data_IF_662578566862
#
_entry.id   IF_662578566862
#
_cell.length_a   1.000
_cell.length_b   1.000
_cell.length_c   1.000
_cell.angle_alpha   90.00
_cell.angle_beta   90.00
_cell.angle_gamma   90.00
#
_symmetry.space_group_name_H-M   'P 1'
#
loop_
_entity.id
_entity.type
_entity.pdbx_description
1 polymer ?
#
# COMPACT_ATOMS: atom_id res chain seq x y z
N UNK A 1 -13.36 15.42 -32.62
CA UNK A 1 -12.02 14.81 -32.16
C UNK A 1 -11.59 14.90 -30.95
N UNK A 2 -12.48 14.42 -29.84
CA UNK A 2 -11.51 14.73 -28.41
C UNK A 2 -12.26 13.66 -27.39
N UNK A 3 -12.39 12.26 -28.03
CA UNK A 3 -12.72 11.10 -27.44
C UNK A 3 -11.47 10.76 -26.63
N UNK A 4 -9.98 10.43 -27.31
CA UNK A 4 -8.53 9.78 -26.71
C UNK A 4 -8.23 10.74 -25.45
N UNK A 5 -7.75 12.08 -25.78
CA UNK A 5 -7.58 12.95 -24.41
C UNK A 5 -8.82 12.91 -23.47
N UNK A 6 -10.03 13.08 -23.73
CA UNK A 6 -10.55 13.39 -22.54
C UNK A 6 -11.09 11.95 -21.92
N UNK A 7 -10.78 10.53 -22.76
CA UNK A 7 -10.43 9.59 -21.90
C UNK A 7 -9.41 9.23 -21.18
N UNK A 8 -8.19 9.46 -21.46
CA UNK A 8 -6.62 9.74 -20.91
C UNK A 8 -6.60 10.63 -19.86
N UNK A 9 -7.26 11.46 -19.87
CA UNK A 9 -7.17 12.58 -18.59
C UNK A 9 -8.64 12.30 -17.50
N UNK A 10 -9.75 11.96 -17.70
CA UNK A 10 -10.66 10.73 -16.85
C UNK A 10 -10.25 9.85 -16.41
N UNK A 11 -9.32 8.67 -17.01
CA UNK A 11 -9.08 7.78 -16.71
C UNK A 11 -7.85 7.13 -15.89
N UNK A 12 -6.56 8.18 -16.17
CA UNK A 12 -5.85 8.66 -15.69
C UNK A 12 -4.76 9.86 -15.19
N UNK A 13 -5.93 10.70 -14.99
CA UNK A 13 -5.65 11.64 -14.60
C UNK A 13 -4.56 12.77 -15.26
N UNK A 14 -3.72 12.39 -16.43
CA UNK A 14 -2.86 12.93 -17.31
C UNK A 14 -2.89 13.23 -18.29
N UNK A 15 -2.33 14.38 -19.35
CA UNK A 15 -2.53 14.22 -20.62
C UNK A 15 -1.59 13.22 -21.67
N UNK A 16 -2.02 13.52 -22.99
CA UNK A 16 -1.57 12.33 -23.71
C UNK A 16 0.49 12.32 -23.65
N UNK A 17 0.86 13.81 -23.67
CA UNK A 17 2.37 13.53 -23.50
C UNK A 17 2.43 12.15 -22.04
N UNK A 18 2.26 12.97 -21.11
CA UNK A 18 2.85 11.68 -19.33
C UNK A 18 2.11 10.17 -20.39
N UNK A 19 1.03 10.07 -20.66
CA UNK A 19 0.65 9.18 -20.88
C UNK A 19 1.66 8.31 -22.07
N UNK A 20 2.35 8.57 -23.09
CA UNK A 20 2.93 8.15 -24.00
C UNK A 20 4.37 8.24 -23.29
N UNK A 21 4.77 8.83 -22.33
CA UNK A 21 5.98 8.61 -21.52
C UNK A 21 6.06 7.27 -20.67
N UNK A 22 4.91 7.02 -20.30
CA UNK A 22 4.67 6.36 -19.40
C UNK A 22 4.71 4.94 -19.85
N UNK A 23 4.36 5.08 -21.55
CA UNK A 23 4.32 3.71 -21.92
C UNK A 23 6.05 3.18 -22.74
N UNK A 24 6.55 4.33 -22.95
CA UNK A 24 7.94 4.20 -23.21
C UNK A 24 8.44 4.34 -22.18
N UNK A 25 9.05 4.24 -21.21
CA UNK A 25 9.96 3.94 -20.13
C UNK A 25 9.55 2.63 -19.24
N UNK A 26 8.18 2.41 -19.30
CA UNK A 26 7.47 0.94 -18.80
C UNK A 26 7.44 -0.51 -19.89
N UNK A 27 8.55 -1.11 -20.03
CA UNK A 27 7.81 -2.45 -21.03
C UNK A 27 6.53 -3.39 -20.42
N UNK A 28 5.94 -3.16 -18.99
CA UNK A 28 4.94 -3.60 -18.17
C UNK A 28 3.66 -2.71 -18.74
N UNK A 29 3.82 -1.26 -19.26
CA UNK A 29 2.91 -0.16 -19.04
C UNK A 29 1.79 -1.08 -19.93
N UNK A 30 2.26 -1.84 -20.68
CA UNK A 30 1.15 -2.57 -21.64
C UNK A 30 -0.07 -3.39 -20.97
N UNK A 31 0.78 -4.12 -19.97
CA UNK A 31 -0.55 -4.63 -18.64
C UNK A 31 -0.55 -3.73 -17.89
N UNK A 32 -0.11 -2.57 -17.53
CA UNK A 32 -0.65 -1.81 -16.45
C UNK A 32 0.04 -0.50 -16.64
N UNK A 33 -0.69 0.12 -17.58
CA UNK A 33 -0.21 1.43 -17.42
C UNK A 33 -0.35 2.81 -16.38
N UNK A 34 -1.64 2.16 -15.55
CA UNK A 34 -1.45 3.04 -14.16
C UNK A 34 0.01 3.15 -13.20
N UNK A 35 0.45 1.85 -12.98
CA UNK A 35 1.69 1.42 -12.29
C UNK A 35 2.38 2.56 -13.11
N UNK A 36 3.04 2.81 -14.16
CA UNK A 36 3.99 2.72 -14.58
C UNK A 36 3.84 5.03 -14.28
N UNK A 37 2.08 5.10 -14.75
CA UNK A 37 2.24 6.84 -14.74
C UNK A 37 2.32 6.92 -13.01
N UNK A 38 2.16 6.32 -11.88
CA UNK A 38 2.51 6.17 -10.40
C UNK A 38 4.21 6.17 -10.30
N UNK A 39 4.22 5.45 -10.76
CA UNK A 39 6.12 5.29 -11.05
C UNK A 39 6.82 6.47 -11.91
N UNK A 40 6.21 7.35 -12.57
CA UNK A 40 6.91 8.43 -13.27
C UNK A 40 6.83 9.86 -12.35
N UNK A 41 5.29 9.79 -11.73
CA UNK A 41 4.84 10.84 -10.98
C UNK A 41 5.64 10.71 -9.13
N UNK A 42 5.82 9.41 -8.79
CA UNK A 42 7.03 8.95 -8.29
C UNK A 42 8.20 9.42 -8.00
N UNK A 43 9.45 9.19 -8.99
CA UNK A 43 10.17 9.61 -9.31
C UNK A 43 10.46 11.46 -9.28
N UNK A 44 9.33 11.93 -10.16
CA UNK A 44 9.94 13.44 -10.10
C UNK A 44 9.27 13.72 -8.55
N UNK A 45 8.40 13.36 -8.09
CA UNK A 45 8.22 13.91 -6.30
C UNK A 45 9.75 13.70 -5.57
N UNK A 46 10.15 12.46 -5.48
CA UNK A 46 11.63 11.60 -4.75
C UNK A 46 12.40 12.92 -5.40
N UNK A 47 12.22 13.18 -6.90
CA UNK A 47 14.09 14.28 -7.16
C UNK A 47 13.64 16.09 -6.78
N UNK A 48 12.09 16.00 -6.57
CA UNK A 48 11.79 16.95 -6.50
C UNK A 48 12.04 17.72 -4.80
N UNK A 49 12.11 16.45 -4.12
CA UNK A 49 12.78 16.55 -2.25
C UNK A 49 14.12 16.04 -2.19
N UNK A 50 15.14 16.20 -3.25
CA UNK A 50 16.20 16.42 -2.98
C UNK A 50 16.84 15.00 -3.04
N UNK A 51 16.07 13.85 -3.12
CA UNK A 51 16.62 12.67 -3.47
C UNK A 51 17.39 11.93 -5.20
N UNK A 52 18.35 11.60 -5.16
CA UNK A 52 18.82 10.75 -6.30
C UNK A 52 17.74 9.71 -6.37
N UNK A 53 17.38 8.74 -7.18
CA UNK A 53 16.46 8.09 -7.92
C UNK A 53 17.20 7.23 -8.62
N UNK A 54 17.22 6.35 -8.59
CA UNK A 54 17.67 4.83 -9.61
C UNK A 54 16.62 3.83 -9.57
N UNK A 55 16.10 3.76 -10.85
CA UNK A 55 15.10 2.90 -11.37
C UNK A 55 15.45 1.45 -11.24
N UNK A 56 14.84 0.20 -10.38
CA UNK A 56 15.17 -1.04 -10.52
C UNK A 56 14.48 -1.76 -11.33
N UNK A 57 14.91 -2.67 -12.18
CA UNK A 57 14.82 -3.21 -13.34
C UNK A 57 13.55 -4.27 -12.89
N UNK A 58 12.09 -4.02 -13.38
CA UNK A 58 11.25 -5.09 -12.82
C UNK A 58 11.35 -6.37 -12.94
N UNK A 59 12.49 -7.12 -14.14
CA UNK A 59 12.74 -8.79 -14.22
C UNK A 59 14.03 -8.44 -15.10
N UNK A 60 15.22 -8.58 -13.61
CA UNK A 60 16.21 -8.73 -13.93
C UNK A 60 16.57 -10.65 -14.70
N UNK A 61 17.80 -10.43 -15.40
CA UNK A 61 17.81 -12.08 -16.61
C UNK A 61 17.62 -12.56 -15.44
N UNK A 62 16.93 -14.33 -15.44
CA UNK A 62 16.22 -14.75 -14.44
C UNK A 62 14.98 -14.56 -13.98
N UNK A 63 14.12 -13.57 -14.34
CA UNK A 63 12.93 -13.06 -13.51
C UNK A 63 12.57 -12.55 -12.18
N UNK A 64 11.77 -12.42 -12.00
CA UNK A 64 11.46 -11.72 -10.16
C UNK A 64 12.25 -12.84 -9.45
N UNK A 65 12.59 -13.75 -9.73
CA UNK A 65 13.87 -14.58 -8.85
C UNK A 65 15.02 -13.75 -8.63
N UNK A 66 15.58 -13.27 -9.61
CA UNK A 66 16.69 -12.50 -10.02
C UNK A 66 16.99 -11.31 -8.73
N UNK A 67 15.74 -10.84 -8.39
CA UNK A 67 15.53 -9.72 -7.80
C UNK A 67 16.51 -10.13 -6.35
N UNK A 68 17.79 -9.49 -6.26
CA UNK A 68 18.28 -9.41 -4.95
C UNK A 68 17.44 -9.48 -3.71
N UNK A 69 17.20 -10.41 -2.45
CA UNK A 69 16.47 -10.44 -1.41
C UNK A 69 16.69 -8.54 -0.77
N UNK A 70 17.86 -8.44 -0.70
CA UNK A 70 17.84 -7.29 0.10
C UNK A 70 17.28 -6.09 -1.00
N UNK A 71 16.73 -5.91 -2.51
CA UNK A 71 15.77 -5.00 -2.99
C UNK A 71 15.26 -5.62 -4.08
N UNK A 72 13.84 -5.73 -3.76
CA UNK A 72 12.87 -5.99 -4.31
C UNK A 72 11.52 -5.24 -5.09
N UNK A 73 12.07 -3.78 -4.42
CA UNK A 73 11.40 -2.58 -5.08
C UNK A 73 11.29 -2.05 -6.25
N UNK A 74 11.01 -0.83 -6.67
CA UNK A 74 10.92 -0.34 -7.90
C UNK A 74 11.90 0.78 -7.95
N UNK A 75 12.24 1.25 -7.18
CA UNK A 75 13.74 1.91 -7.44
C UNK A 75 14.64 2.17 -5.91
N UNK A 76 15.77 2.50 -5.81
CA UNK A 76 16.61 3.04 -5.11
C UNK A 76 16.31 4.61 -4.92
N UNK A 77 16.59 4.96 -3.19
CA UNK A 77 16.95 6.30 -3.50
C UNK A 77 17.80 6.90 -2.20
N UNK A 78 18.47 7.84 -2.80
CA UNK A 78 19.43 8.82 -1.18
C UNK A 78 18.99 10.11 -1.53
N UNK A 79 19.89 10.40 -0.41
CA UNK A 79 20.10 12.49 -0.79
C UNK A 79 21.12 12.63 -1.65
N UNK A 80 20.83 13.60 -2.68
CA UNK A 80 21.52 14.07 -3.48
C UNK A 80 23.16 14.68 -3.28
N UNK A 81 22.96 14.67 -1.96
CA UNK A 81 24.45 15.28 -1.66
C UNK A 81 25.04 13.98 -0.52
N UNK A 82 24.36 12.68 -0.34
CA UNK A 82 25.63 11.98 0.06
C UNK A 82 26.45 11.27 -0.87
N UNK A 83 27.44 11.16 -0.06
CA UNK A 83 28.59 10.67 -0.65
C UNK A 83 28.64 8.77 -0.18
N UNK A 84 27.93 8.53 0.85
CA UNK A 84 27.47 7.34 1.40
C UNK A 84 26.85 6.49 0.07
N UNK A 85 27.42 5.11 0.06
CA UNK A 85 26.42 4.27 -0.87
C UNK A 85 25.35 3.43 0.14
N UNK A 86 24.35 4.41 0.50
CA UNK A 86 23.88 3.82 1.52
C UNK A 86 22.63 3.95 0.79
N UNK A 87 21.26 3.15 0.13
CA UNK A 87 20.42 3.67 -0.66
C UNK A 87 18.76 2.96 0.09
N UNK A 88 17.82 3.64 -0.18
CA UNK A 88 16.55 3.14 0.53
C UNK A 88 15.78 2.59 -0.55
N UNK A 89 15.26 1.12 -0.74
CA UNK A 89 14.41 0.23 -1.46
C UNK A 89 13.08 1.10 -1.69
N UNK A 90 12.48 1.76 -2.21
CA UNK A 90 10.94 2.05 -2.32
C UNK A 90 9.93 1.05 -3.41
N UNK A 91 9.17 0.48 -3.09
CA UNK A 91 7.96 -0.06 -3.45
C UNK A 91 7.12 0.83 -3.92
N UNK A 92 6.65 1.44 -5.24
CA UNK A 92 5.37 1.88 -5.58
C UNK A 92 4.22 1.26 -5.95
N UNK A 93 2.85 1.66 -5.56
CA UNK A 93 1.97 1.01 -5.52
C UNK A 93 1.09 2.09 -6.53
N UNK A 94 -0.25 1.70 -6.72
CA UNK A 94 -1.59 2.13 -6.84
C UNK A 94 -2.22 1.80 -6.46
N UNK A 95 -3.38 2.08 -6.15
CA UNK A 95 -4.86 1.66 -5.28
C UNK A 95 -5.33 0.91 -6.03
N UNK A 96 -6.19 -0.15 -5.69
CA UNK A 96 -7.02 -0.90 -6.75
C UNK A 96 -8.39 -0.22 -6.94
N UNK A 97 -9.65 -0.70 -7.31
CA UNK A 97 -10.42 -0.60 -7.91
C UNK A 97 -11.45 -0.83 -6.54
N UNK A 98 -12.55 -0.05 -5.84
CA UNK A 98 -13.24 -0.83 -4.77
C UNK A 98 -13.94 -1.93 -4.66
N UNK A 99 -14.62 -1.71 -6.14
CA UNK A 99 -14.96 -3.07 -7.01
C UNK A 99 -14.02 -4.33 -7.00
N UNK A 100 -13.02 -4.57 -7.36
CA UNK A 100 -12.11 -5.77 -7.35
C UNK A 100 -12.07 -6.15 -6.54
N UNK A 101 -12.24 -5.78 -5.02
CA UNK A 101 -11.62 -6.30 -3.90
C UNK A 101 -12.99 -6.05 -2.42
N UNK A 102 -14.11 -5.76 -3.10
CA UNK A 102 -15.30 -6.10 -2.46
C UNK A 102 -16.69 -5.96 -3.10
N UNK A 103 -17.09 -5.87 -3.68
CA UNK A 103 -17.95 -5.96 -5.03
C UNK A 103 -19.17 -6.70 -4.09
N UNK A 104 -19.13 -7.67 -3.31
CA UNK A 104 -20.15 -8.33 -2.92
C UNK A 104 -20.38 -8.08 -1.91
N UNK A 105 -19.17 -7.47 -1.03
CA UNK A 105 -18.96 -7.08 0.60
C UNK A 105 -19.98 -6.03 0.79
N UNK A 106 -19.92 -5.13 -0.19
CA UNK A 106 -20.58 -3.73 0.25
C UNK A 106 -21.67 -3.45 -0.74
N UNK A 107 -22.24 -4.21 -1.15
CA UNK A 107 -23.40 -3.98 -2.42
C UNK A 107 -24.97 -4.10 -1.39
N UNK A 108 -24.75 -4.23 -0.28
CA UNK A 108 -26.40 -3.68 0.49
C UNK A 108 -26.21 -2.96 1.88
N UNK A 109 -27.31 -2.35 2.30
CA UNK A 109 -27.06 -1.25 3.56
C UNK A 109 -27.16 -2.37 4.46
N UNK A 110 -27.28 -3.37 4.64
CA UNK A 110 -26.64 -4.72 5.71
C UNK A 110 -25.09 -4.82 6.03
N UNK A 111 -24.81 -5.24 4.90
CA UNK A 111 -23.38 -5.47 4.49
C UNK A 111 -22.36 -3.65 4.74
N UNK A 112 -23.08 -3.24 4.20
CA UNK A 112 -21.89 -2.02 4.72
C UNK A 112 -22.09 -1.55 6.27
N UNK A 113 -23.26 -1.45 6.69
CA UNK A 113 -22.97 -1.59 8.25
C UNK A 113 -22.55 -2.18 8.72
N UNK A 114 -22.16 -3.37 8.66
CA UNK A 114 -21.84 -4.45 9.64
C UNK A 114 -20.28 -4.28 9.22
N UNK A 115 -19.60 -3.97 7.79
CA UNK A 115 -18.17 -3.56 7.47
C UNK A 115 -18.07 -2.03 8.69
N UNK A 116 -18.39 -0.99 8.25
CA UNK A 116 -18.39 -0.10 9.00
C UNK A 116 -19.02 -0.18 10.53
N UNK A 117 -19.26 -0.97 10.99
CA UNK A 117 -19.57 -1.10 12.18
C UNK A 117 -17.96 -1.93 13.12
N UNK A 118 -17.38 -3.04 12.10
CA UNK A 118 -16.56 -3.08 12.61
C UNK A 118 -15.34 -2.63 12.38
N UNK A 119 -15.43 -1.46 11.60
CA UNK A 119 -13.84 -0.48 11.13
C UNK A 119 -14.05 0.33 12.45
N UNK A 120 -15.37 0.81 12.92
CA UNK A 120 -15.24 1.35 14.01
C UNK A 120 -15.26 1.17 15.19
N UNK A 121 -15.11 -0.17 15.60
CA UNK A 121 -15.05 -0.58 17.15
C UNK A 121 -13.41 -1.13 16.66
N UNK A 122 -12.86 -1.18 15.94
CA UNK A 122 -11.67 -1.82 15.49
C UNK A 122 -10.66 -0.42 15.58
N UNK A 123 -10.60 0.83 15.53
CA UNK A 123 -10.84 2.62 16.22
C UNK A 123 -10.38 2.67 17.17
N UNK A 124 -11.76 2.51 18.09
CA UNK A 124 -12.15 2.41 19.32
C UNK A 124 -11.27 1.46 20.37
N UNK A 125 -10.81 0.08 19.62
CA UNK A 125 -10.51 -0.97 20.85
C UNK A 125 -9.29 -1.54 19.85
N UNK A 126 -8.06 -0.51 20.25
CA UNK A 126 -6.83 -0.23 19.53
C UNK A 126 -5.97 -1.58 20.52
N UNK A 127 -5.99 -1.66 21.67
CA UNK A 127 -5.45 -2.50 22.36
C UNK A 127 -6.14 -4.32 22.47
N UNK A 128 -7.01 -4.27 22.15
CA UNK A 128 -8.01 -5.52 21.84
C UNK A 128 -7.11 -6.12 20.63
N UNK A 129 -7.13 -5.16 19.58
CA UNK A 129 -6.63 -5.43 18.34
C UNK A 129 -5.25 -6.17 18.36
N UNK A 130 -4.40 -5.32 19.22
CA UNK A 130 -3.05 -5.98 19.65
C UNK A 130 -2.87 -6.99 20.54
N UNK A 131 -3.70 -7.25 21.14
CA UNK A 131 -3.49 -8.47 21.98
C UNK A 131 -4.14 -9.45 21.16
N UNK A 132 -5.16 -9.43 20.22
CA UNK A 132 -5.52 -10.81 19.63
C UNK A 132 -4.36 -10.87 18.23
N UNK A 133 -3.39 -9.91 18.00
CA UNK A 133 -2.58 -10.17 17.01
C UNK A 133 -1.63 -11.01 17.76
N UNK A 134 -0.91 -10.54 18.96
CA UNK A 134 0.12 -11.55 19.79
C UNK A 134 -0.46 -12.45 20.49
N UNK A 135 -1.86 -12.74 20.31
CA UNK A 135 -2.50 -14.39 20.60
C UNK A 135 -2.19 -15.12 19.65
N UNK A 136 -2.48 -14.95 18.31
CA UNK A 136 -2.23 -15.52 17.19
C UNK A 136 -0.58 -16.06 16.95
N UNK A 137 0.41 -15.03 16.58
CA UNK A 137 1.52 -14.90 16.86
C UNK A 137 1.97 -15.94 18.14
N UNK A 138 1.65 -16.06 19.21
CA UNK A 138 2.30 -16.73 20.41
C UNK A 138 1.82 -18.46 20.23
N UNK A 139 0.40 -18.46 20.02
CA UNK A 139 0.32 -19.89 19.42
C UNK A 139 1.23 -19.89 18.23
N UNK A 140 1.05 -19.84 17.30
CA UNK A 140 2.06 -20.07 15.60
C UNK A 140 3.38 -20.10 16.46
N UNK A 141 3.99 -19.24 17.07
CA UNK A 141 5.68 -19.24 17.58
C UNK A 141 5.72 -20.87 18.23
N UNK A 142 4.66 -21.12 19.53
CA UNK A 142 4.69 -22.19 19.98
C UNK A 142 4.68 -23.33 19.42
N UNK A 143 3.81 -23.65 18.25
CA UNK A 143 3.74 -24.43 17.31
C UNK A 143 4.70 -24.59 16.15
N UNK A 144 5.37 -24.04 15.75
CA UNK A 144 6.47 -23.66 15.06
C UNK A 144 7.86 -24.14 15.67
N UNK A 145 7.93 -23.73 17.08
CA UNK A 145 9.09 -23.77 17.74
C UNK A 145 9.44 -25.56 17.96
N UNK A 146 7.99 -26.12 18.55
CA UNK A 146 8.32 -27.25 19.25
C UNK A 146 8.53 -28.38 17.83
N UNK A 147 8.75 -28.24 16.18
CA UNK A 147 8.92 -28.66 15.12
C UNK A 147 10.59 -28.34 14.93
N UNK A 148 10.72 -27.22 14.83
CA UNK A 148 11.96 -26.53 15.04
C UNK A 148 13.31 -26.36 16.02
N UNK A 149 13.68 -27.29 16.45
CA UNK A 149 14.35 -27.46 17.57
C UNK A 149 15.54 -26.53 17.73
N UNK A 150 15.82 -25.58 18.16
CA UNK A 150 17.19 -25.03 17.72
C UNK A 150 17.25 -23.64 16.95
N UNK A 151 15.67 -23.28 16.80
CA UNK A 151 15.73 -22.38 15.77
C UNK A 151 15.29 -21.30 16.40
N UNK A 152 15.13 -20.03 15.94
CA UNK A 152 13.90 -18.63 16.57
C UNK A 152 12.88 -18.49 15.87
N UNK A 153 11.59 -18.27 16.27
CA UNK A 153 10.63 -17.81 15.33
C UNK A 153 10.67 -16.52 15.13
N UNK A 154 10.69 -16.01 14.16
CA UNK A 154 10.63 -14.36 13.77
C UNK A 154 10.02 -13.40 15.09
N UNK A 155 10.79 -12.13 15.49
CA UNK A 155 9.92 -11.80 16.22
C UNK A 155 8.54 -10.73 15.96
N UNK A 156 7.79 -10.55 16.85
CA UNK A 156 6.65 -9.75 16.56
C UNK A 156 6.69 -8.08 17.33
N UNK A 157 6.36 -7.48 16.24
CA UNK A 157 7.43 -6.02 16.52
C UNK A 157 5.87 -4.84 16.17
N UNK A 158 4.90 -5.39 16.53
CA UNK A 158 3.64 -4.64 16.54
C UNK A 158 3.55 -3.33 17.37
N UNK A 159 3.49 -2.12 16.96
CA UNK A 159 3.04 -1.10 17.39
C UNK A 159 1.72 -0.88 18.39
N UNK A 160 1.36 -0.63 19.56
CA UNK A 160 0.40 -0.52 19.93
C UNK A 160 -0.06 0.40 20.08
N UNK A 161 0.20 1.62 19.04
CA UNK A 161 -0.63 2.86 19.36
C UNK A 161 -0.96 2.91 17.58
N UNK A 162 -1.00 1.57 16.61
CA UNK A 162 -1.56 1.60 15.31
C UNK A 162 -1.38 0.12 14.77
N UNK A 163 -2.56 -0.76 15.86
CA UNK A 163 -2.08 -2.71 15.60
C UNK A 163 -2.78 -2.52 14.44
N UNK A 164 -2.34 -3.68 14.01
CA UNK A 164 -2.99 -3.96 12.83
C UNK A 164 -2.87 -3.56 11.61
N UNK A 165 -3.76 -4.12 10.24
CA UNK A 165 -3.67 -3.48 9.05
C UNK A 165 -4.49 -2.64 8.82
N UNK A 166 -4.96 -2.08 9.89
CA UNK A 166 -6.63 -0.49 9.34
C UNK A 166 -5.85 0.47 10.23
N UNK A 167 -5.55 1.99 9.27
CA UNK A 167 -5.01 2.50 9.83
C UNK A 167 -6.49 4.05 10.41
N UNK A 168 -7.62 3.53 9.62
CA UNK A 168 -8.46 4.62 8.98
C UNK A 168 -9.37 4.81 10.75
N UNK A 169 -9.74 6.23 11.31
CA UNK A 169 -10.08 6.45 12.39
C UNK A 169 -11.76 6.68 11.94
N UNK A 170 -12.76 5.80 12.30
CA UNK A 170 -14.50 6.30 12.22
C UNK A 170 -15.02 6.98 13.34
N UNK A 171 -13.91 6.70 14.46
CA UNK A 171 -15.00 6.65 15.83
C UNK A 171 -15.86 8.06 16.21
N UNK A 172 -15.50 8.81 15.56
CA UNK A 172 -15.99 10.22 15.39
C UNK A 172 -17.58 10.38 14.57
N UNK A 173 -17.50 9.72 13.52
CA UNK A 173 -18.28 10.22 12.43
C UNK A 173 -19.54 9.74 13.03
N UNK A 174 -20.15 9.00 13.48
CA UNK A 174 -21.46 8.54 14.02
C UNK A 174 -21.23 8.55 15.44
N UNK A 175 -22.26 8.91 16.25
CA UNK A 175 -22.68 9.77 17.57
C UNK A 175 -23.14 7.86 18.01
N UNK A 176 -23.54 7.29 17.65
CA UNK A 176 -23.60 5.71 18.15
C UNK A 176 -24.24 4.42 16.93
N UNK A 177 -24.28 3.41 17.14
CA UNK A 177 -24.45 2.38 16.23
C UNK A 177 -25.51 2.21 15.60
N UNK A 178 -26.76 2.82 16.16
CA UNK A 178 -28.09 3.18 15.80
C UNK A 178 -27.59 4.45 14.99
N UNK A 179 -26.79 5.48 14.79
CA UNK A 179 -26.99 6.76 13.90
C UNK A 179 -26.26 5.94 12.69
N UNK A 180 -25.03 5.42 12.96
CA UNK A 180 -24.85 4.78 11.98
C UNK A 180 -25.50 3.98 10.98
N UNK A 181 -26.40 2.96 11.85
CA UNK A 181 -27.54 2.05 10.72
C UNK A 181 -28.90 2.76 10.40
N UNK A 182 -29.41 4.32 10.95
CA UNK A 182 -29.74 5.13 10.77
C UNK A 182 -28.99 5.40 9.04
N UNK A 183 -28.10 6.41 9.31
CA UNK A 183 -27.37 6.70 7.87
C UNK A 183 -27.70 5.33 6.84
N UNK A 184 -26.81 4.65 6.67
CA UNK A 184 -26.34 3.62 5.74
C UNK A 184 -27.87 3.48 5.45
N UNK A 185 -29.18 2.93 6.27
CA UNK A 185 -30.24 2.53 5.44
C UNK A 185 -31.32 3.59 5.09
N UNK A 186 -30.64 4.83 5.06
CA UNK A 186 -31.38 6.16 4.38
C UNK A 186 -30.40 6.41 3.25
N UNK A 187 -29.29 5.86 2.80
CA UNK A 187 -28.86 6.08 1.52
C UNK A 187 -29.47 5.13 0.18
N UNK A 188 -29.63 5.92 -0.51
CA UNK A 188 -30.11 5.14 -1.87
C UNK A 188 -29.56 4.44 -2.80
N UNK A 189 -30.11 3.30 -3.20
CA UNK A 189 -30.10 2.04 -3.46
C UNK A 189 -28.61 1.97 -5.16
N UNK A 190 -28.76 2.86 -5.72
CA UNK A 190 -27.72 2.89 -6.29
C UNK A 190 -26.02 3.25 -6.14
N UNK A 191 -26.30 3.83 -4.91
CA UNK A 191 -24.85 3.96 -3.96
C UNK A 191 -24.16 2.64 -3.80
N UNK A 192 -24.99 1.48 -3.73
CA UNK A 192 -24.41 0.05 -3.88
C UNK A 192 -23.93 -0.70 -4.66
N UNK A 193 -24.30 0.21 -5.64
CA UNK A 193 -23.81 -0.79 -7.57
C UNK A 193 -21.88 -0.81 -7.29
N UNK A 194 -21.86 -1.86 -8.01
CA UNK A 194 -20.82 -2.39 -8.08
C UNK A 194 -19.77 -0.75 -9.50
N UNK A 195 -20.78 -0.37 -10.29
CA UNK A 195 -20.71 0.54 -10.46
C UNK A 195 -19.81 1.86 -9.67
N UNK A 196 -20.73 2.38 -8.74
CA UNK A 196 -20.91 3.39 -8.21
C UNK A 196 -19.86 3.08 -7.55
N UNK A 197 -19.00 2.21 -7.06
CA UNK A 197 -17.45 1.41 -6.42
C UNK A 197 -16.34 1.72 -7.57
N UNK A 198 -16.61 1.65 -8.51
CA UNK A 198 -15.94 1.29 -9.35
C UNK A 198 -15.52 3.03 -9.95
N UNK A 199 -16.27 3.86 -9.39
CA UNK A 199 -16.63 5.22 -9.96
C UNK A 199 -16.52 6.37 -9.18
N UNK A 200 -15.75 5.91 -7.95
CA UNK A 200 -15.74 6.22 -6.54
C UNK A 200 -17.27 6.88 -6.32
N UNK A 201 -18.26 6.65 -6.56
CA UNK A 201 -19.27 7.41 -6.20
C UNK A 201 -20.63 6.55 -5.50
N UNK A 202 -20.18 5.77 -5.00
CA UNK A 202 -20.31 4.80 -3.97
C UNK A 202 -20.57 5.60 -2.48
N UNK A 203 -21.47 4.58 -1.53
CA UNK A 203 -21.69 5.34 0.11
C UNK A 203 -20.02 5.54 0.47
N UNK A 204 -19.01 4.87 0.59
CA UNK A 204 -17.90 4.99 0.91
C UNK A 204 -16.69 4.97 -0.62
N UNK A 205 -15.62 5.06 0.26
CA UNK A 205 -14.64 4.94 -1.08
C UNK A 205 -13.66 4.74 0.11
N UNK A 206 -12.77 3.31 -0.14
CA UNK A 206 -11.63 3.06 0.64
C UNK A 206 -10.10 3.03 0.25
N UNK A 207 -9.53 3.23 0.72
CA UNK A 207 -7.87 3.48 0.04
C UNK A 207 -7.68 1.97 1.08
N UNK A 208 -7.49 0.89 0.30
CA UNK A 208 -6.54 0.07 0.59
C UNK A 208 -5.70 -0.72 -0.30
N UNK A 209 -4.66 -0.78 0.31
CA UNK A 209 -3.35 -1.30 -0.81
C UNK A 209 -3.78 -2.93 -0.89
N UNK A 210 -2.97 -3.49 -2.05
CA UNK A 210 -3.03 -4.48 -3.05
C UNK A 210 -2.20 -5.67 -3.12
N UNK A 211 -1.23 -6.24 -2.58
CA UNK A 211 -0.03 -6.90 -3.14
C UNK A 211 0.13 -8.12 -2.87
N UNK A 212 -0.25 -8.71 -3.93
CA UNK A 212 -0.61 -10.50 -4.35
C UNK A 212 0.90 -11.07 -4.59
N UNK A 213 2.03 -10.99 -3.48
CA UNK A 213 3.42 -11.46 -3.94
C UNK A 213 3.66 -12.65 -3.54
N UNK A 214 3.43 -13.91 -3.94
CA UNK A 214 3.97 -14.75 -3.26
C UNK A 214 5.60 -14.84 -2.87
N UNK A 215 5.27 -15.20 -1.68
CA UNK A 215 6.86 -15.38 -1.19
C UNK A 215 7.02 -16.75 0.40
N UNK A 216 8.21 -16.58 0.13
CA UNK A 216 8.55 -17.70 1.18
C UNK A 216 9.38 -17.38 2.31
N UNK A 217 9.06 -17.45 3.12
CA UNK A 217 9.84 -16.54 4.52
C UNK A 217 10.66 -17.16 4.42
N UNK A 218 12.08 -16.56 4.68
CA UNK A 218 13.24 -16.93 4.95
C UNK A 218 13.72 -18.14 6.28
N UNK A 219 13.28 -17.75 7.21
CA UNK A 219 13.54 -17.88 8.61
C UNK A 219 12.64 -19.91 8.31
N UNK A 220 11.22 -18.98 8.54
CA UNK A 220 10.38 -20.25 8.90
C UNK A 220 9.87 -20.95 7.49
N UNK A 221 10.11 -20.86 6.59
CA UNK A 221 9.56 -21.53 5.44
C UNK A 221 8.53 -21.54 4.72
N UNK A 222 7.27 -20.44 5.69
CA UNK A 222 5.91 -20.30 5.50
C UNK A 222 5.71 -19.97 3.75
N UNK A 223 4.82 -20.35 3.55
CA UNK A 223 4.90 -19.87 1.82
C UNK A 223 3.24 -18.69 2.08
N UNK A 224 3.37 -17.80 2.00
CA UNK A 224 1.88 -16.87 2.11
C UNK A 224 2.06 -15.47 0.65
N UNK A 225 1.15 -15.25 0.05
CA UNK A 225 0.35 -14.48 -1.07
C UNK A 225 1.10 -13.18 -0.63
N UNK A 226 1.95 -12.51 0.13
CA UNK A 226 2.08 -11.31 0.52
C UNK A 226 3.63 -10.71 0.14
N UNK A 227 3.83 -9.55 0.47
CA UNK A 227 5.77 -9.27 0.59
C UNK A 227 6.28 -9.35 1.78
N UNK A 228 7.72 -9.64 1.80
CA UNK A 228 8.38 -9.75 2.80
C UNK A 228 8.69 -8.10 3.70
N UNK A 229 8.96 -8.51 4.68
CA UNK A 229 8.84 -7.25 5.28
C UNK A 229 10.42 -6.57 4.36
N UNK A 230 11.24 -7.72 4.61
CA UNK A 230 12.38 -7.76 3.83
C UNK A 230 12.63 -6.77 2.43
N UNK A 231 11.59 -6.67 1.32
CA UNK A 231 11.26 -6.77 -0.24
C UNK A 231 12.02 -5.47 0.03
N UNK A 232 11.23 -4.36 0.78
CA UNK A 232 11.77 -3.05 0.49
C UNK A 232 11.47 -2.11 1.77
N UNK A 233 12.35 -1.35 1.67
CA UNK A 233 12.08 -0.15 2.80
C UNK A 233 11.16 0.96 3.10
N UNK A 234 10.39 1.75 1.63
CA UNK A 234 9.48 2.29 2.16
C UNK A 234 8.54 1.72 1.11
N UNK A 235 7.25 1.70 1.22
CA UNK A 235 6.32 1.77 0.07
C UNK A 235 5.28 3.17 0.06
N UNK A 236 5.36 3.43 -1.22
CA UNK A 236 4.50 4.70 -1.65
C UNK A 236 3.61 4.27 -2.14
N UNK A 237 2.36 4.82 -1.99
CA UNK A 237 0.77 4.71 -2.26
C UNK A 237 -0.03 5.67 -3.10
N UNK A 238 -0.11 5.25 -4.34
CA UNK A 238 -0.81 6.74 -5.53
C UNK A 238 -1.88 6.68 -4.89
N UNK A 239 -2.93 7.73 -4.58
CA UNK A 239 -4.03 7.74 -4.30
C UNK A 239 -5.10 8.10 -5.30
N UNK A 240 -4.28 8.40 -6.50
CA UNK A 240 -5.53 8.45 -7.33
C UNK A 240 -6.46 8.04 -7.81
N UNK A 241 -6.59 6.53 -7.91
CA UNK A 241 -8.07 5.91 -8.10
C UNK A 241 -9.05 6.41 -6.97
N UNK A 242 -8.87 6.96 -5.92
CA UNK A 242 -9.72 7.81 -4.92
C UNK A 242 -9.75 9.21 -4.97
N UNK A 243 -8.95 9.88 -4.54
CA UNK A 243 -8.74 11.10 -4.47
C UNK A 243 -8.89 12.02 -6.32
N UNK A 244 -8.51 11.50 -7.08
CA UNK A 244 -8.53 12.20 -8.62
C UNK A 244 -7.08 12.56 -9.11
N UNK A 245 -6.09 13.04 -8.06
CA UNK A 245 -4.84 13.48 -8.04
C UNK A 245 -3.91 12.70 -7.89
N UNK A 246 -2.52 12.67 -8.38
CA UNK A 246 -1.59 11.84 -8.04
C UNK A 246 -0.55 12.37 -6.87
N UNK A 247 -1.27 12.09 -5.76
CA UNK A 247 -0.33 11.90 -4.53
C UNK A 247 -0.82 11.19 -3.47
N UNK A 248 0.91 10.82 -3.07
CA UNK A 248 1.27 9.65 -2.09
C UNK A 248 1.09 9.58 -0.82
N UNK A 249 1.21 8.72 -0.40
CA UNK A 249 1.42 8.13 1.15
C UNK A 249 2.65 7.21 0.86
N UNK A 250 3.17 6.92 2.23
CA UNK A 250 4.21 6.31 2.33
C UNK A 250 4.63 5.38 4.09
N UNK A 251 4.52 4.52 4.15
CA UNK A 251 4.49 3.41 5.22
C UNK A 251 6.31 2.44 5.12
N UNK A 252 7.08 2.39 6.43
CA UNK A 252 8.73 1.63 6.47
C UNK A 252 7.52 0.47 6.82
N UNK A 253 8.12 -0.37 6.02
CA UNK A 253 7.75 -2.01 6.03
C UNK A 253 8.01 -2.27 7.67
N UNK A 254 9.25 -2.19 8.05
CA UNK A 254 9.26 -2.77 9.80
C UNK A 254 8.68 -2.03 10.22
N UNK A 255 7.86 -1.04 10.64
CA UNK A 255 7.11 -0.47 11.25
C UNK A 255 5.66 -0.90 11.05
N UNK A 256 5.04 -0.75 9.79
CA UNK A 256 3.82 -1.38 9.86
C UNK A 256 4.03 -2.54 10.71
N UNK A 257 2.54 -3.20 10.52
CA UNK A 257 2.04 -4.19 11.33
C UNK A 257 1.83 -5.46 10.52
N UNK A 258 2.85 -6.39 10.36
CA UNK A 258 3.39 -7.68 9.87
C UNK A 258 1.70 -8.75 10.14
N UNK A 259 1.95 -10.07 9.18
CA UNK A 259 0.72 -10.89 9.60
C UNK A 259 1.39 -11.54 10.66
N UNK A 260 0.57 -11.70 11.86
CA UNK A 260 0.94 -12.46 13.11
C UNK A 260 1.37 -13.51 12.94
N UNK A 261 0.83 -14.74 12.19
CA UNK A 261 1.44 -15.83 11.75
C UNK A 261 2.56 -16.15 11.00
N UNK A 262 3.38 -15.03 10.84
CA UNK A 262 4.04 -14.72 9.72
C UNK A 262 4.64 -13.75 9.80
N UNK A 263 5.69 -13.39 10.70
CA UNK A 263 6.22 -12.04 11.38
C UNK A 263 7.30 -11.35 9.69
N UNK A 264 7.70 -12.35 8.97
CA UNK A 264 7.96 -12.14 8.21
C UNK A 264 7.86 -11.56 6.86
N UNK A 265 6.34 -11.71 6.77
CA UNK A 265 5.21 -11.35 5.77
C UNK A 265 4.36 -9.94 6.21
N UNK A 266 4.75 -9.34 5.43
CA UNK A 266 3.43 -7.92 5.29
C UNK A 266 1.97 -8.15 5.42
N UNK A 267 0.99 -7.46 5.29
CA UNK A 267 -0.64 -8.25 4.88
C UNK A 267 -0.75 -7.86 3.42
N UNK A 268 -1.22 -8.17 2.63
CA UNK A 268 -1.22 -7.97 1.26
C UNK A 268 -2.26 -6.54 1.30
N UNK A 269 -3.33 -6.48 2.10
CA UNK A 269 -4.34 -5.23 2.18
C UNK A 269 -4.22 -4.45 3.76
N UNK A 270 -3.51 -3.40 3.32
CA UNK A 270 -3.96 -2.43 4.63
C UNK A 270 -4.35 -1.13 4.16
N UNK A 271 -5.45 -1.04 4.86
CA UNK A 271 -6.60 -0.07 4.83
C UNK A 271 -5.99 1.38 5.44
N UNK A 272 -5.35 1.93 4.78
CA UNK A 272 -4.98 3.52 4.67
C UNK A 272 -6.06 4.47 5.43
N UNK A 273 -6.76 4.61 4.63
CA UNK A 273 -8.40 5.35 5.13
C UNK A 273 -9.40 4.72 4.10
N UNK A 274 -10.56 5.68 5.25
CA UNK A 274 -11.92 5.36 4.50
C UNK A 274 -12.87 6.80 4.02
N UNK A 275 -13.13 7.56 3.43
CA UNK A 275 -13.97 8.67 2.83
C UNK A 275 -15.27 8.17 2.80
N UNK A 276 -16.11 8.70 3.64
CA UNK A 276 -17.71 8.51 3.83
C UNK A 276 -18.46 9.49 3.00
N UNK A 277 -19.23 9.63 2.03
CA UNK A 277 -20.16 10.17 1.47
C UNK A 277 -20.75 11.16 2.25
N UNK A 278 -20.76 12.50 2.25
CA UNK A 278 -21.37 13.76 2.75
C UNK A 278 -21.23 14.00 4.87
N UNK A 279 -20.22 12.69 4.64
CA UNK A 279 -19.76 12.79 6.36
C UNK A 279 -18.28 13.09 6.72
N UNK A 280 -17.26 12.51 5.79
CA UNK A 280 -15.75 12.39 5.85
C UNK A 280 -15.72 12.40 4.31
N UNK A 281 -15.49 13.31 3.72
CA UNK A 281 -14.54 13.97 2.23
C UNK A 281 -13.45 14.07 2.27
N UNK A 282 -13.08 14.34 3.21
CA UNK A 282 -11.54 14.37 3.70
C UNK A 282 -10.41 13.32 4.15
N UNK A 283 -9.27 13.51 3.65
CA UNK A 283 -8.58 12.39 3.60
C UNK A 283 -7.95 12.32 5.46
N UNK A 284 -7.42 11.58 5.91
CA UNK A 284 -7.08 11.50 7.49
C UNK A 284 -5.93 10.64 7.53
N UNK A 285 -4.48 10.35 6.84
CA UNK A 285 -3.79 9.99 6.91
C UNK A 285 -3.33 9.42 8.37
N UNK A 286 -3.72 8.48 9.33
CA UNK A 286 -2.94 8.08 10.04
C UNK A 286 -1.41 7.50 10.34
N UNK A 287 -0.89 7.52 11.16
CA UNK A 287 -0.09 6.61 11.83
C UNK A 287 -0.32 5.07 11.45
N UNK A 288 0.41 3.90 10.70
CA UNK A 288 1.79 4.19 10.56
C UNK A 288 2.15 4.82 9.13
N UNK A 289 1.29 5.51 8.29
CA UNK A 289 1.41 6.06 6.89
C UNK A 289 2.02 7.65 7.45
N UNK A 290 2.30 8.37 6.37
CA UNK A 290 2.55 9.65 6.18
C UNK A 290 2.35 10.37 4.71
N UNK A 291 1.75 11.88 4.86
CA UNK A 291 1.67 11.63 3.45
C UNK A 291 3.31 13.23 3.12
N UNK A 292 4.26 12.75 3.72
CA UNK A 292 5.85 13.10 3.32
C UNK A 292 6.86 12.24 3.44
N UNK A 293 7.67 12.00 2.80
CA UNK A 293 8.35 10.95 2.48
C UNK A 293 9.79 10.98 3.84
N UNK A 294 10.29 12.54 3.80
CA UNK A 294 11.29 12.74 4.36
C UNK A 294 10.53 12.84 6.18
N UNK A 295 9.47 12.96 6.64
CA UNK A 295 8.61 12.82 7.72
C UNK A 295 8.53 11.31 7.82
N UNK A 296 8.48 10.45 6.98
CA UNK A 296 8.50 9.19 6.99
C UNK A 296 10.14 8.75 7.25
N UNK A 297 11.11 9.01 6.69
CA UNK A 297 12.33 8.41 7.16
C UNK A 297 13.27 8.44 8.61
N UNK A 298 12.60 10.33 8.64
CA UNK A 298 13.00 11.17 9.62
C UNK A 298 12.70 10.41 11.05
N UNK A 299 10.92 9.64 11.09
CA UNK A 299 10.25 9.44 12.21
C UNK A 299 11.04 7.93 12.06
N UNK A 300 10.96 6.99 11.12
CA UNK A 300 11.36 5.15 11.49
C UNK A 300 12.24 4.95 11.46
N UNK A 301 13.08 5.63 10.89
CA UNK A 301 14.78 5.90 10.17
C UNK A 301 15.34 4.22 9.66
N UNK A 302 14.42 4.01 8.49
CA UNK A 302 14.17 2.98 7.82
C UNK A 302 16.40 2.33 7.64
N UNK A 303 16.29 1.18 8.20
CA UNK A 303 17.26 0.51 7.48
C UNK A 303 18.01 0.77 6.20
N UNK A 304 19.17 1.39 5.77
CA UNK A 304 19.88 1.41 4.60
C UNK A 304 20.05 0.15 4.13
N UNK A 305 19.92 -0.23 2.59
CA UNK A 305 20.59 -1.28 1.76
C UNK A 305 21.90 -0.63 0.99
N UNK A 306 22.26 -2.22 0.43
CA UNK A 306 23.46 -1.88 -0.09
C UNK A 306 23.18 -1.87 -1.86
N UNK A 307 23.06 -1.44 -2.33
CA UNK A 307 22.59 -1.08 -3.79
C UNK A 307 23.23 -2.60 -4.65
N UNK A 308 22.53 -3.13 -5.48
CA UNK A 308 22.59 -4.36 -6.63
C UNK A 308 22.56 -3.59 -8.22
N UNK A 309 23.78 -2.85 -8.55
CA UNK A 309 23.81 -2.10 -9.81
C UNK A 309 23.81 -3.01 -11.32
N UNK A 310 23.60 -4.03 -10.82
CA UNK A 310 22.92 -5.07 -12.22
C UNK A 310 21.33 -5.38 -12.11
N UNK A 311 21.12 -4.82 -11.32
CA UNK A 311 19.39 -4.70 -11.69
C UNK A 311 19.09 -3.15 -11.89
N UNK A 312 20.39 -2.00 -12.11
CA UNK A 312 19.27 -0.88 -12.40
C UNK A 312 19.23 -0.55 -13.84
N UNK A 313 18.28 -0.41 -14.28
CA UNK A 313 17.39 0.10 -15.25
C UNK A 313 18.06 1.33 -15.79
N UNK A 314 18.96 0.70 -16.67
CA UNK A 314 19.82 1.99 -17.82
C UNK A 314 19.08 2.37 -18.84
N UNK A 315 17.96 2.03 -18.98
CA UNK A 315 17.30 2.66 -20.32
C UNK A 315 17.27 4.35 -20.86
N UNK A 316 17.18 4.95 -19.63
CA UNK A 316 17.66 6.47 -19.66
C UNK A 316 18.56 6.70 -20.23
N UNK A 317 19.90 5.73 -20.09
CA UNK A 317 21.32 6.22 -20.67
C UNK A 317 21.51 5.86 -21.72
N UNK A 318 20.72 5.24 -22.95
CA UNK A 318 20.71 4.75 -23.88
C UNK A 318 20.36 5.93 -25.33
N UNK A 319 19.53 6.96 -24.67
CA UNK A 319 18.80 7.88 -25.65
C UNK A 319 19.08 9.14 -25.76
N UNK A 320 20.48 9.76 -24.66
CA UNK A 320 21.18 10.89 -24.96
C UNK A 320 22.42 10.79 -25.79
#
# INVERSE_FOLDING_TARGET
MSGLSDYIKNRFGVDEDIFLEAINISPSARGYIMGAISELFLAEYLKKKGFEVLRIKEKPKGGNNAKSSEARGDFYIRPINSEEDKWLVIESKGLKSNSEFRGDKLNSPDKLFRFLKAVVSLAKNKSKTYENGLRSYKRIKALWEAKNKRKSFPQFNWNKEFPGPIACDLSKIWKSEDDLKKWVYALPKELFTETAYRKVAGAIAILETHQPSTRVAPITGLKQAAPLVSDFNIMAVDLFLRTGKHEFVFMNSSEISHSPTSPEHLYQNYVIDILVKGRKEELRINRPWYTDIEACIKTTKPQYRIIDKSQLDNREVEEM
#
